data_IF_569987120084
#
_entry.id   IF_569987120084
#
_cell.length_a   1.000
_cell.length_b   1.000
_cell.length_c   1.000
_cell.angle_alpha   90.00
_cell.angle_beta   90.00
_cell.angle_gamma   90.00
#
_symmetry.space_group_name_H-M   'P 1'
#
loop_
_entity.id
_entity.type
_entity.pdbx_description
1 polymer ?
#
# COMPACT_ATOMS: atom_id res chain seq x y z
N UNK A 1 3.83 8.05 -14.69
CA UNK A 1 4.34 8.90 -13.58
C UNK A 1 5.35 9.48 -13.41
N UNK A 2 5.96 10.50 -12.99
CA UNK A 2 7.54 10.96 -13.00
C UNK A 2 7.78 10.34 -11.19
N UNK A 3 8.71 10.64 -11.02
CA UNK A 3 8.75 11.21 -9.15
C UNK A 3 8.26 12.26 -8.30
N UNK A 4 8.65 13.83 -9.31
CA UNK A 4 7.95 14.78 -8.63
C UNK A 4 6.66 15.02 -8.79
N UNK A 5 5.64 14.12 -9.96
CA UNK A 5 4.74 14.43 -9.96
C UNK A 5 3.74 13.45 -8.90
N UNK A 6 4.18 12.05 -8.79
CA UNK A 6 4.20 11.20 -7.74
C UNK A 6 3.79 11.88 -6.56
N UNK A 7 5.23 12.22 -5.61
CA UNK A 7 5.15 13.06 -4.74
C UNK A 7 4.47 14.21 -4.90
N UNK A 8 4.21 15.15 -5.64
CA UNK A 8 3.26 16.34 -5.01
C UNK A 8 1.54 15.36 -4.89
N UNK A 9 1.68 14.58 -6.04
CA UNK A 9 -0.19 14.09 -5.86
C UNK A 9 -0.62 13.09 -4.33
N UNK A 10 0.85 12.54 -3.69
CA UNK A 10 0.65 11.87 -2.21
C UNK A 10 1.16 13.12 -1.30
N UNK A 11 1.65 14.35 -1.75
CA UNK A 11 1.75 15.36 -0.81
C UNK A 11 3.51 14.36 -0.15
N UNK A 12 3.92 13.88 -0.32
CA UNK A 12 5.08 12.86 -0.11
C UNK A 12 6.61 13.72 -0.04
N UNK A 13 6.98 12.84 0.92
CA UNK A 13 8.48 13.10 1.86
C UNK A 13 9.16 12.11 1.93
N UNK A 14 10.76 12.28 1.72
CA UNK A 14 11.39 11.25 2.40
C UNK A 14 11.70 10.25 1.67
N UNK A 15 12.14 10.91 0.32
CA UNK A 15 11.92 9.84 -1.50
C UNK A 15 13.52 9.30 -0.97
N UNK A 16 13.55 8.10 -0.95
CA UNK A 16 14.76 6.83 -0.97
C UNK A 16 14.25 5.77 -1.88
N UNK A 17 15.31 6.04 -3.14
CA UNK A 17 15.78 4.73 -4.05
C UNK A 17 16.88 3.98 -2.97
N UNK A 18 16.77 2.93 -3.40
CA UNK A 18 17.20 1.50 -2.65
C UNK A 18 17.71 0.71 -3.81
N UNK A 19 18.61 0.03 -3.97
CA UNK A 19 18.53 -1.80 -4.55
C UNK A 19 17.24 -2.25 -4.18
N UNK A 20 16.78 -2.80 -3.31
CA UNK A 20 15.20 -3.24 -3.37
C UNK A 20 13.98 -2.91 -4.00
N UNK A 21 13.80 -1.03 -4.59
CA UNK A 21 12.97 -0.26 -4.61
C UNK A 21 12.89 1.09 -4.23
N UNK A 22 11.75 1.79 -4.93
CA UNK A 22 11.56 3.03 -4.00
C UNK A 22 10.83 3.07 -2.90
N UNK A 23 10.96 4.47 -1.86
CA UNK A 23 10.14 4.54 -0.65
C UNK A 23 9.79 5.67 -0.41
N UNK A 24 9.08 6.37 -0.02
CA UNK A 24 8.70 7.70 0.25
C UNK A 24 7.50 7.79 1.67
N UNK A 25 6.68 8.82 2.33
CA UNK A 25 6.40 9.09 3.02
C UNK A 25 5.17 10.21 2.68
N UNK A 26 3.60 9.49 2.69
CA UNK A 26 2.90 10.46 2.35
C UNK A 26 1.96 11.24 3.35
N UNK A 27 1.71 12.50 3.32
CA UNK A 27 0.83 13.11 4.44
C UNK A 27 -0.46 13.44 3.74
N UNK A 28 -0.74 12.75 2.43
CA UNK A 28 -2.09 13.11 1.78
C UNK A 28 -3.69 12.60 2.81
N UNK A 29 -3.38 11.77 3.68
CA UNK A 29 -4.71 11.50 4.55
C UNK A 29 -4.33 12.23 6.20
N UNK A 30 -5.11 12.22 6.47
CA UNK A 30 -4.89 13.01 8.24
C UNK A 30 -3.82 12.04 8.73
N UNK A 31 -3.07 11.15 8.38
CA UNK A 31 -1.81 10.65 9.25
C UNK A 31 -1.21 10.07 8.16
N UNK A 32 -0.02 9.36 8.44
CA UNK A 32 1.18 9.37 7.66
C UNK A 32 1.09 7.90 7.24
N UNK A 33 1.69 7.45 5.71
CA UNK A 33 1.17 6.20 5.19
C UNK A 33 2.84 5.93 4.25
N UNK A 34 3.19 5.13 4.60
CA UNK A 34 4.35 4.76 4.11
C UNK A 34 4.26 4.19 2.69
N UNK A 35 4.94 4.46 1.39
CA UNK A 35 4.68 3.79 -0.27
C UNK A 35 5.69 3.20 0.13
N UNK A 36 5.67 1.89 -0.63
CA UNK A 36 6.94 0.97 -1.13
C UNK A 36 6.71 0.58 -2.33
N UNK A 37 7.48 0.76 -3.51
CA UNK A 37 7.24 0.65 -4.94
C UNK A 37 8.75 -0.56 -5.15
N UNK A 38 8.68 -2.03 -3.98
CA UNK A 38 9.53 -2.93 -4.63
C UNK A 38 9.87 -3.39 -5.86
N UNK A 39 11.14 -3.44 -6.14
CA UNK A 39 11.48 -3.48 -7.47
C UNK A 39 12.13 -2.37 -8.81
N UNK A 40 10.73 -1.14 -8.05
CA UNK A 40 11.01 -0.18 -9.24
C UNK A 40 12.36 0.69 -8.61
N UNK A 41 12.26 1.55 -9.82
CA UNK A 41 13.52 2.28 -10.12
C UNK A 41 12.86 3.79 -10.34
N UNK A 42 13.60 4.82 -10.32
CA UNK A 42 12.60 5.97 -10.78
C UNK A 42 12.82 6.22 -12.39
N UNK A 43 13.39 5.44 -12.75
CA UNK A 43 13.62 5.57 -14.35
C UNK A 43 12.25 4.90 -15.15
N UNK A 44 12.19 3.65 -14.11
CA UNK A 44 10.39 2.60 -14.43
C UNK A 44 9.25 2.86 -13.66
N UNK A 45 9.27 4.03 -12.89
CA UNK A 45 8.07 4.70 -12.58
C UNK A 45 7.21 4.98 -13.29
N UNK A 46 7.28 5.06 -14.34
CA UNK A 46 6.62 5.61 -15.84
C UNK A 46 5.69 4.55 -16.00
N UNK A 47 6.28 2.75 -15.80
CA UNK A 47 5.72 1.66 -16.29
C UNK A 47 4.14 1.57 -15.34
N UNK A 48 4.06 2.72 -13.76
CA UNK A 48 3.14 2.51 -13.25
C UNK A 48 1.89 4.01 -14.14
N UNK A 49 0.43 3.02 -14.40
CA UNK A 49 -0.14 4.08 -14.96
C UNK A 49 -0.57 4.81 -14.57
N UNK A 50 -0.70 6.73 -14.61
CA UNK A 50 -0.74 7.65 -13.74
C UNK A 50 -2.41 7.84 -13.66
N UNK A 51 -3.23 7.06 -14.66
CA UNK A 51 -4.61 6.95 -14.35
C UNK A 51 -4.61 6.01 -13.36
N UNK A 52 -4.32 5.04 -12.56
CA UNK A 52 -4.20 4.32 -12.04
C UNK A 52 -3.61 4.89 -10.34
N UNK A 53 -2.83 5.88 -10.55
CA UNK A 53 -2.38 6.51 -9.48
C UNK A 53 -3.15 7.86 -8.63
N UNK A 54 -3.74 8.25 -9.84
CA UNK A 54 -4.79 9.49 -9.90
C UNK A 54 -5.59 8.79 -9.10
N UNK A 55 -6.25 7.64 -9.34
CA UNK A 55 -7.54 7.00 -8.67
C UNK A 55 -7.22 6.53 -7.94
N UNK A 56 -6.38 5.99 -7.46
CA UNK A 56 -6.11 5.51 -5.62
C UNK A 56 -5.50 6.75 -4.96
N UNK A 57 -5.25 7.79 -5.51
CA UNK A 57 -4.93 8.89 -4.69
C UNK A 57 -6.56 9.63 -4.59
N UNK A 58 -7.76 9.32 -5.32
CA UNK A 58 -9.12 9.83 -4.87
C UNK A 58 -9.76 8.82 -3.90
N UNK A 59 -9.25 7.57 -3.88
CA UNK A 59 -10.60 6.66 -3.30
C UNK A 59 -10.07 5.66 -2.38
N UNK A 60 -8.52 6.34 -1.93
CA UNK A 60 -7.59 5.53 -1.23
C UNK A 60 -8.37 5.38 -0.01
N UNK A 61 -9.09 6.31 0.53
CA UNK A 61 -10.29 6.26 2.14
C UNK A 61 -11.18 5.30 2.14
N UNK A 62 -11.77 4.96 0.72
CA UNK A 62 -13.40 3.89 0.28
C UNK A 62 -12.57 2.42 0.47
N UNK A 63 -11.37 2.47 -0.47
CA UNK A 63 -10.68 1.38 -0.30
C UNK A 63 -9.90 0.71 0.86
N UNK A 64 -9.61 1.71 1.85
CA UNK A 64 -9.38 1.66 3.60
C UNK A 64 -10.63 0.54 3.74
N UNK A 65 -11.28 1.40 4.11
CA UNK A 65 -12.76 1.12 4.74
C UNK A 65 -12.98 -0.11 4.00
N UNK A 66 -13.01 -0.64 2.83
CA UNK A 66 -13.61 -1.77 2.23
C UNK A 66 -12.22 -2.91 2.76
N UNK A 67 -11.36 -2.34 2.74
CA UNK A 67 -10.23 -3.69 2.69
C UNK A 67 -10.23 -3.55 4.70
N UNK A 68 -10.53 -2.96 5.43
CA UNK A 68 -11.00 -2.81 6.77
C UNK A 68 -12.24 -4.07 6.92
N UNK A 69 -12.90 -3.90 6.49
CA UNK A 69 -14.23 -4.83 6.13
C UNK A 69 -13.77 -6.14 6.15
N UNK A 70 -13.04 -6.70 4.99
CA UNK A 70 -12.22 -7.65 4.43
C UNK A 70 -11.44 -8.28 5.94
N UNK A 71 -10.66 -7.94 6.21
CA UNK A 71 -10.13 -7.85 7.79
C UNK A 71 -10.66 -8.23 8.61
N UNK A 72 -11.41 -7.76 9.15
CA UNK A 72 -13.03 -7.80 10.38
C UNK A 72 -13.50 -9.08 9.82
N UNK A 73 -13.95 -9.24 7.98
CA UNK A 73 -15.07 -10.62 8.28
C UNK A 73 -13.66 -11.93 8.38
N UNK A 74 -12.37 -11.74 7.96
CA UNK A 74 -11.49 -12.86 7.95
C UNK A 74 -10.97 -13.35 9.56
N UNK A 75 -10.71 -12.27 10.43
CA UNK A 75 -10.71 -11.94 12.01
C UNK A 75 -11.19 -13.07 12.98
N UNK A 76 -10.95 -13.68 13.94
CA UNK A 76 -11.82 -14.17 14.97
C UNK A 76 -12.08 -12.74 15.57
N UNK A 77 -11.03 -11.83 16.23
CA UNK A 77 -11.50 -10.78 17.04
C UNK A 77 -11.76 -9.21 16.34
N UNK A 78 -13.35 -9.53 16.13
CA UNK A 78 -13.60 -8.33 15.64
C UNK A 78 -13.22 -7.05 16.60
N UNK A 79 -13.44 -7.00 16.81
CA UNK A 79 -12.79 -5.68 18.59
C UNK A 79 -11.91 -4.89 18.39
N UNK A 80 -10.24 -5.50 17.28
CA UNK A 80 -9.21 -5.48 17.06
C UNK A 80 -9.54 -4.45 15.93
N UNK A 81 -8.99 -2.57 16.52
CA UNK A 81 -9.00 -2.02 15.37
C UNK A 81 -7.43 -2.15 14.50
N UNK A 82 -7.16 -1.66 13.05
CA UNK A 82 -6.42 -1.55 12.06
C UNK A 82 -6.28 -0.28 11.60
N UNK A 83 -5.08 0.66 11.89
CA UNK A 83 -4.78 1.41 10.83
C UNK A 83 -3.81 1.20 9.77
N UNK A 84 -4.38 1.80 8.23
CA UNK A 84 -3.65 1.81 7.61
C UNK A 84 -2.08 2.48 7.63
N UNK A 85 -1.48 1.59 7.21
CA UNK A 85 -0.03 1.64 7.78
C UNK A 85 0.94 1.94 6.35
N UNK A 86 0.93 1.35 5.34
CA UNK A 86 1.43 1.34 3.85
C UNK A 86 0.40 0.80 2.88
N UNK A 87 0.97 1.52 1.72
CA UNK A 87 0.57 1.16 0.15
C UNK A 87 1.67 0.65 -0.80
N UNK A 88 1.35 -0.66 -0.91
CA UNK A 88 2.67 -1.07 -1.52
C UNK A 88 2.47 -1.70 -2.97
N UNK A 89 3.22 -1.44 -4.07
CA UNK A 89 3.60 -1.92 -5.11
C UNK A 89 4.79 -2.92 -5.33
N UNK A 90 4.93 -3.84 -6.48
CA UNK A 90 6.02 -4.43 -6.27
C UNK A 90 5.62 -4.67 -8.17
N UNK A 91 7.12 -4.71 -8.59
CA UNK A 91 6.85 -4.99 -10.22
C UNK A 91 6.72 -6.19 -10.57
N UNK A 92 7.07 -7.27 -9.79
CA UNK A 92 6.63 -8.87 -10.14
C UNK A 92 5.16 -9.31 -9.88
N UNK A 93 4.37 -8.24 -9.53
CA UNK A 93 2.80 -8.13 -9.54
C UNK A 93 2.71 -9.01 -8.66
N UNK A 94 3.57 -9.33 -7.55
CA UNK A 94 3.21 -10.09 -6.41
C UNK A 94 1.85 -9.77 -5.57
N UNK A 95 1.22 -8.70 -5.51
CA UNK A 95 0.08 -8.07 -4.96
C UNK A 95 -1.38 -7.49 -6.03
N UNK A 96 -1.02 -8.53 -7.51
CA UNK A 96 -1.61 -7.59 -8.51
C UNK A 96 -1.54 -6.87 -8.89
N UNK A 97 -1.97 -5.42 -8.72
CA UNK A 97 -1.86 -4.09 -8.89
C UNK A 97 -0.63 -3.12 -7.40
N UNK A 98 -1.28 -3.44 -6.40
CA UNK A 98 -0.86 -2.97 -5.02
C UNK A 98 -1.79 -3.87 -4.14
N UNK A 99 -1.29 -3.35 -2.73
CA UNK A 99 -1.60 -3.80 -1.39
C UNK A 99 -1.77 -3.05 -0.52
N UNK A 100 -2.70 -2.76 -0.18
CA UNK A 100 -2.87 -1.86 1.16
C UNK A 100 -2.79 -2.76 2.44
N UNK A 101 -1.51 -2.42 3.57
CA UNK A 101 -0.60 -3.14 4.47
C UNK A 101 -1.53 -2.20 6.11
N UNK A 102 -1.37 -3.24 6.92
CA UNK A 102 -1.92 -2.84 8.42
C UNK A 102 -1.22 -3.47 9.19
N UNK A 103 0.08 -2.80 10.14
CA UNK A 103 0.44 -3.35 11.37
C UNK A 103 -0.55 -4.17 12.21
N UNK A 104 0.06 -5.23 12.49
CA UNK A 104 -0.87 -6.08 13.67
C UNK A 104 -0.47 -6.87 14.60
N UNK A 105 1.04 -6.24 14.90
CA UNK A 105 1.89 -6.13 15.80
C UNK A 105 3.32 -6.96 16.04
N UNK A 106 4.12 -7.70 16.92
CA UNK A 106 5.08 -8.28 16.71
C UNK A 106 4.60 -9.53 16.58
N UNK A 107 5.71 -10.57 15.92
CA UNK A 107 5.80 -12.04 16.17
C UNK A 107 7.26 -12.47 16.31
N UNK A 108 7.23 -13.80 17.00
CA UNK A 108 8.63 -14.60 16.73
C UNK A 108 9.22 -14.19 16.08
N UNK A 109 8.71 -14.02 14.65
CA UNK A 109 9.21 -14.24 13.29
C UNK A 109 9.69 -12.40 13.04
N UNK A 110 9.39 -11.76 13.49
CA UNK A 110 9.17 -9.76 13.11
C UNK A 110 8.00 -9.16 13.34
N UNK A 111 8.01 -8.15 12.76
CA UNK A 111 6.52 -7.12 12.41
C UNK A 111 5.88 -7.98 12.04
N UNK A 112 4.74 -8.62 12.16
CA UNK A 112 3.65 -8.68 11.23
C UNK A 112 2.61 -7.99 10.69
N UNK A 113 1.96 -7.95 9.29
CA UNK A 113 1.23 -7.23 8.48
C UNK A 113 0.13 -8.04 8.14
N UNK A 114 -0.83 -7.56 7.90
CA UNK A 114 -2.10 -8.10 7.11
C UNK A 114 -2.20 -7.06 5.95
N UNK A 115 -2.68 -7.85 4.33
CA UNK A 115 -2.70 -7.26 3.63
C UNK A 115 -3.45 -7.50 2.69
N UNK A 116 -4.24 -6.18 2.08
CA UNK A 116 -5.39 -6.52 1.36
C UNK A 116 -4.82 -6.06 -0.51
N UNK A 117 -5.17 -7.28 -1.13
CA UNK A 117 -4.66 -6.80 -2.25
C UNK A 117 -5.41 -6.24 -3.65
N UNK A 118 -5.10 -5.35 -4.67
CA UNK A 118 -6.21 -4.70 -5.28
C UNK A 118 -5.76 -4.71 -6.98
N UNK A 119 -6.15 -5.38 -7.87
CA UNK A 119 -6.31 -5.21 -9.28
C UNK A 119 -6.23 -3.45 -9.72
N UNK A 120 -6.03 -3.76 -11.07
CA UNK A 120 -5.73 -2.00 -11.81
C UNK A 120 -7.05 -1.02 -11.61
N UNK A 121 -8.42 -2.00 -11.74
CA UNK A 121 -9.26 -1.41 -11.53
C UNK A 121 -10.03 -1.18 -10.35
N UNK A 122 -9.61 -1.26 -8.96
CA UNK A 122 -9.50 -1.42 -7.57
C UNK A 122 -10.66 -2.04 -6.93
N UNK A 123 -10.50 -3.27 -7.54
CA UNK A 123 -11.00 -4.34 -7.22
C UNK A 123 -10.37 -5.08 -5.85
N UNK A 124 -11.33 -5.35 -4.90
CA UNK A 124 -10.04 -6.31 -3.67
C UNK A 124 -10.27 -7.57 -3.80
N UNK A 125 -9.20 -8.09 -3.74
CA UNK A 125 -9.08 -9.84 -3.30
C UNK A 125 -9.45 -9.90 -2.01
N UNK A 126 -9.97 -11.10 -1.65
CA UNK A 126 -11.05 -11.36 -0.63
C UNK A 126 -10.35 -11.92 0.04
N UNK A 127 -9.01 -12.92 -0.45
CA UNK A 127 -7.98 -13.25 0.77
C UNK A 127 -7.17 -12.79 1.32
N UNK A 128 -6.82 -12.71 2.56
CA UNK A 128 -6.42 -11.77 3.47
C UNK A 128 -4.58 -12.45 3.48
N UNK A 129 -3.62 -11.79 3.11
CA UNK A 129 -1.98 -12.24 3.06
C UNK A 129 -1.80 -11.69 4.21
N UNK A 130 -0.87 -12.66 4.81
CA UNK A 130 0.10 -12.64 6.51
C UNK A 130 1.74 -12.33 5.67
N UNK A 131 2.03 -11.53 5.95
CA UNK A 131 3.47 -10.78 5.68
C UNK A 131 3.98 -10.64 6.83
N UNK A 132 5.63 -10.86 7.04
CA UNK A 132 6.44 -10.57 8.15
C UNK A 132 7.80 -10.14 7.85
N UNK A 133 7.34 -8.81 8.33
CA UNK A 133 9.25 -8.02 7.93
C UNK A 133 10.60 -8.31 8.84
#
# INVERSE_FOLDING_TARGET
MYKDELLALWNGINWKETVGGIYFTSHKLAKEVQFSFTGYKEENLSDIKDSLMIKLSTELETLDNFALQIIKEKLDDKTKKFELTDVMFDISGCYGAFALGYYAGESPAGELYLLVKFDNELNADRDLIYEVF
#
